data_IF_963711830708
#
_entry.id   IF_963711830708
#
_cell.length_a   1.000
_cell.length_b   1.000
_cell.length_c   1.000
_cell.angle_alpha   90.00
_cell.angle_beta   90.00
_cell.angle_gamma   90.00
#
_symmetry.space_group_name_H-M   'P 1'
#
loop_
_entity.id
_entity.type
_entity.pdbx_description
1 polymer ?
#
# COMPACT_ATOMS: atom_id res chain seq x y z
N UNK A 1 0.08 13.10 1.82
CA UNK A 1 1.71 13.81 1.71
C UNK A 1 1.71 15.29 1.55
N UNK A 2 2.94 15.86 2.55
CA UNK A 2 2.79 17.43 2.33
C UNK A 2 1.47 18.16 2.67
N UNK A 3 0.58 17.67 3.45
CA UNK A 3 -0.55 18.21 4.27
C UNK A 3 -1.86 18.22 2.74
N UNK A 4 -1.64 17.31 1.54
CA UNK A 4 -2.42 17.34 0.36
C UNK A 4 -3.07 15.97 0.44
N UNK A 5 -4.02 16.05 -0.08
CA UNK A 5 -4.95 14.99 -0.70
C UNK A 5 -4.33 14.59 -2.00
N UNK A 6 -3.54 14.10 -2.18
CA UNK A 6 -3.58 13.27 -3.55
C UNK A 6 -4.45 12.33 -4.25
N UNK A 7 -4.97 13.14 -5.88
CA UNK A 7 -6.02 12.29 -6.49
C UNK A 7 -5.38 11.84 -7.30
N UNK A 8 -4.24 11.28 -7.65
CA UNK A 8 -3.66 10.95 -8.72
C UNK A 8 -3.97 9.79 -9.20
N UNK A 9 -3.90 8.92 -10.21
CA UNK A 9 -4.13 7.23 -10.09
C UNK A 9 -2.82 6.99 -9.71
N UNK A 10 -1.90 7.47 -9.85
CA UNK A 10 -0.23 6.89 -9.87
C UNK A 10 0.59 7.50 -8.84
N UNK A 11 1.24 7.53 -7.96
CA UNK A 11 2.21 8.11 -7.08
C UNK A 11 3.72 7.30 -7.63
N UNK A 12 4.74 8.45 -7.99
CA UNK A 12 5.97 7.79 -8.23
C UNK A 12 6.52 7.55 -6.76
N UNK A 13 7.14 6.31 -6.92
CA UNK A 13 8.12 5.99 -5.89
C UNK A 13 9.83 6.79 -6.20
N UNK A 14 10.15 6.35 -5.39
CA UNK A 14 11.67 6.75 -5.51
C UNK A 14 12.34 5.56 -5.56
N UNK A 15 12.21 4.69 -5.83
CA UNK A 15 12.85 3.15 -6.28
C UNK A 15 13.45 3.58 -7.63
N UNK A 16 14.71 3.14 -7.53
CA UNK A 16 15.24 2.50 -8.87
C UNK A 16 14.27 1.22 -9.62
N UNK A 17 14.43 0.86 -11.36
CA UNK A 17 13.97 0.10 -11.69
C UNK A 17 15.12 -0.99 -11.49
N UNK A 18 14.40 -2.31 -11.75
CA UNK A 18 15.19 -3.59 -11.49
C UNK A 18 14.77 -4.61 -12.74
N UNK A 19 15.97 -4.94 -13.92
CA UNK A 19 15.15 -5.26 -14.39
C UNK A 19 16.17 -6.93 -14.21
N UNK A 20 15.60 -8.27 -14.78
CA UNK A 20 15.90 -9.54 -14.22
C UNK A 20 15.48 -10.42 -13.60
N UNK A 21 16.23 -11.71 -13.16
CA UNK A 21 15.99 -12.47 -12.42
C UNK A 21 16.32 -12.57 -10.56
N UNK A 22 16.67 -11.29 -10.42
CA UNK A 22 17.28 -10.89 -9.05
C UNK A 22 16.10 -11.05 -7.47
N UNK A 23 16.54 -11.56 -6.78
CA UNK A 23 15.83 -11.41 -5.49
C UNK A 23 15.86 -10.02 -4.76
N UNK A 24 14.59 -9.54 -4.99
CA UNK A 24 14.28 -8.34 -4.38
C UNK A 24 13.25 -8.58 -2.99
N UNK A 25 13.65 -7.45 -2.08
CA UNK A 25 12.96 -7.46 -0.85
C UNK A 25 12.14 -6.58 -0.88
N UNK A 26 10.97 -6.54 -0.19
CA UNK A 26 9.96 -5.91 -0.55
C UNK A 26 9.39 -6.10 1.06
N UNK A 27 9.05 -4.69 1.52
CA UNK A 27 8.36 -4.48 2.99
C UNK A 27 7.61 -3.30 2.81
N UNK A 28 6.21 -3.69 3.64
CA UNK A 28 5.00 -2.57 3.51
C UNK A 28 4.93 -2.13 5.50
N UNK A 29 5.30 -1.52 5.85
CA UNK A 29 5.08 -0.96 7.01
C UNK A 29 3.65 -0.35 6.91
N UNK A 30 2.64 -0.62 8.02
CA UNK A 30 1.52 -0.17 8.08
C UNK A 30 1.04 -0.03 9.56
N UNK A 31 1.08 1.58 9.78
CA UNK A 31 0.96 1.89 11.27
C UNK A 31 -1.03 2.47 11.05
N UNK A 32 -1.76 1.37 10.79
CA UNK A 32 -2.86 1.83 11.02
C UNK A 32 -3.02 3.33 9.39
N UNK A 33 -4.05 3.93 9.92
CA UNK A 33 -3.85 4.98 9.45
C UNK A 33 -3.08 6.27 9.40
N UNK A 34 -2.32 6.20 10.66
CA UNK A 34 -1.22 7.08 10.66
C UNK A 34 -0.09 7.00 9.49
N UNK A 35 0.74 5.98 8.93
CA UNK A 35 1.57 6.06 8.53
C UNK A 35 1.84 4.79 7.54
N UNK A 36 1.90 4.79 6.34
CA UNK A 36 2.56 4.05 5.41
C UNK A 36 3.28 3.89 4.80
N UNK A 37 4.92 3.39 4.52
CA UNK A 37 5.82 2.69 4.39
C UNK A 37 5.87 2.01 3.64
N UNK A 38 6.36 2.53 2.21
CA UNK A 38 6.93 0.64 1.32
C UNK A 38 8.40 0.66 1.25
N UNK A 39 9.18 -0.50 1.52
CA UNK A 39 10.80 -0.34 1.51
C UNK A 39 10.85 -1.31 0.56
N UNK A 40 12.09 -0.98 -0.23
CA UNK A 40 12.97 -1.93 -1.40
C UNK A 40 13.90 -1.96 -0.88
N UNK A 41 14.96 -3.39 -0.16
CA UNK A 41 15.74 -3.57 -0.08
C UNK A 41 16.74 -2.41 0.90
N UNK A 42 15.35 -2.90 1.62
CA UNK A 42 15.98 -1.58 3.29
C UNK A 42 16.02 0.17 2.93
N UNK A 43 15.61 0.43 1.95
CA UNK A 43 15.38 1.88 1.42
C UNK A 43 14.04 2.27 1.75
N UNK A 44 13.78 3.54 2.06
CA UNK A 44 12.26 3.68 2.05
C UNK A 44 12.03 4.49 0.96
N UNK A 45 11.31 4.31 -0.19
CA UNK A 45 11.31 4.23 -1.14
C UNK A 45 9.80 4.94 -1.63
N UNK A 46 8.99 4.96 -0.22
CA UNK A 46 7.51 6.08 -0.68
C UNK A 46 7.02 5.98 0.94
N UNK A 47 6.57 6.92 1.09
CA UNK A 47 5.93 7.43 2.63
C UNK A 47 4.57 8.15 2.11
N UNK A 48 3.51 7.29 2.76
CA UNK A 48 1.80 8.20 2.76
C UNK A 48 1.38 8.20 3.85
N UNK A 49 0.37 8.97 4.53
CA UNK A 49 -0.66 9.06 5.53
C UNK A 49 -2.04 9.01 5.40
N UNK A 50 -3.11 9.04 5.85
CA UNK A 50 -4.58 8.92 5.97
C UNK A 50 -4.63 8.44 4.71
N UNK A 51 -4.69 6.81 4.44
CA UNK A 51 -5.45 6.58 3.24
C UNK A 51 -6.92 6.81 3.42
N UNK A 52 -8.07 6.73 2.26
CA UNK A 52 -8.96 6.87 2.88
C UNK A 52 -9.74 6.61 1.15
N UNK A 53 -11.05 5.99 1.19
CA UNK A 53 -12.37 5.63 0.63
C UNK A 53 -12.30 6.78 -0.58
N UNK A 54 -11.95 7.16 -2.19
CA UNK A 54 -12.49 7.56 -3.23
C UNK A 54 -13.93 7.79 -3.16
N UNK A 55 -14.78 9.07 -3.03
CA UNK A 55 -16.01 9.11 -3.61
C UNK A 55 -16.68 9.65 -4.84
N UNK A 56 -15.72 9.39 -5.80
CA UNK A 56 -15.60 9.21 -6.86
C UNK A 56 -15.74 8.11 -7.81
N UNK A 57 -15.17 6.98 -6.89
CA UNK A 57 -15.04 4.99 -7.66
C UNK A 57 -16.41 5.00 -7.37
N UNK A 58 -16.98 3.78 -8.30
CA UNK A 58 -18.36 3.51 -8.34
C UNK A 58 -18.61 2.25 -7.52
N UNK A 59 -17.65 1.88 -6.34
CA UNK A 59 -17.73 0.74 -5.62
C UNK A 59 -17.78 1.83 -4.12
N UNK A 60 -17.30 3.08 -4.11
CA UNK A 60 -17.51 3.94 -2.68
C UNK A 60 -18.94 3.61 -1.77
N UNK A 61 -20.18 3.40 -2.61
CA UNK A 61 -21.52 3.10 -1.61
C UNK A 61 -21.12 1.82 -0.65
N UNK A 62 -20.48 1.17 -1.77
CA UNK A 62 -20.28 -0.47 -0.77
C UNK A 62 -19.35 -0.31 0.17
N UNK A 63 -18.33 0.47 -0.08
CA UNK A 63 -16.67 -0.04 0.26
C UNK A 63 -17.46 0.86 1.97
N UNK A 64 -18.19 2.16 1.88
CA UNK A 64 -18.26 3.08 2.85
C UNK A 64 -19.27 2.47 3.85
N UNK A 65 -20.15 1.54 3.23
CA UNK A 65 -20.77 0.52 4.42
C UNK A 65 -19.69 -0.56 4.92
N UNK A 66 -19.24 -1.41 4.59
CA UNK A 66 -18.44 -1.88 4.65
C UNK A 66 -17.14 -1.59 5.75
N UNK A 67 -16.79 -0.36 5.58
CA UNK A 67 -15.99 0.34 6.41
C UNK A 67 -16.24 1.36 8.00
N UNK A 68 -18.01 0.66 8.25
CA UNK A 68 -18.59 1.24 8.91
C UNK A 68 -18.95 2.70 8.87
N UNK A 69 -18.82 3.25 7.54
CA UNK A 69 -19.26 4.45 7.61
C UNK A 69 -18.40 5.55 7.48
N UNK A 70 -17.29 5.18 7.87
CA UNK A 70 -15.61 6.15 8.19
C UNK A 70 -15.13 5.75 6.45
N UNK A 71 -14.47 7.19 6.39
CA UNK A 71 -14.24 7.29 4.41
C UNK A 71 -12.44 6.74 4.93
N UNK A 72 -12.22 6.91 6.34
CA UNK A 72 -10.68 6.32 6.55
C UNK A 72 -10.15 5.44 7.08
N UNK A 73 -9.28 4.76 6.01
CA UNK A 73 -8.77 3.64 6.40
C UNK A 73 -7.66 3.17 7.16
N UNK A 74 -7.88 2.45 8.21
CA UNK A 74 -6.76 1.57 9.28
C UNK A 74 -6.77 0.44 9.30
N UNK A 75 -7.00 -0.80 8.66
CA UNK A 75 -7.02 -1.88 8.13
C UNK A 75 -7.40 -2.41 6.99
N UNK A 76 -7.21 -3.82 6.62
CA UNK A 76 -7.95 -4.26 5.25
C UNK A 76 -7.21 -5.64 5.07
N UNK A 77 -6.72 -6.44 4.23
CA UNK A 77 -6.62 -7.45 3.75
C UNK A 77 -5.17 -7.23 3.27
N UNK A 78 -4.37 -8.28 3.50
CA UNK A 78 -3.08 -8.64 1.90
C UNK A 78 -2.89 -9.31 1.48
N UNK A 79 -2.62 -9.10 0.62
CA UNK A 79 -2.73 -9.68 -0.86
C UNK A 79 -1.76 -9.31 -1.89
N UNK A 80 -0.99 -10.78 -2.20
CA UNK A 80 0.08 -11.06 -3.29
C UNK A 80 -0.28 -11.12 -4.78
N UNK A 81 -0.41 -10.31 -5.99
CA UNK A 81 -0.90 -10.44 -7.27
C UNK A 81 0.46 -10.25 -8.19
N UNK A 82 0.01 -11.27 -9.14
CA UNK A 82 0.78 -10.75 -10.42
C UNK A 82 -0.46 -9.97 -11.51
N UNK A 83 0.57 -9.04 -12.05
CA UNK A 83 -0.34 -8.28 -13.38
C UNK A 83 0.47 -9.45 -14.77
N UNK A 84 -0.32 -9.86 -15.49
CA UNK A 84 0.04 -10.21 -16.71
C UNK A 84 1.01 -10.65 -16.78
N UNK A 85 1.97 -11.19 -15.74
CA UNK A 85 2.96 -12.06 -16.59
C UNK A 85 3.49 -12.71 -15.47
N UNK A 86 4.23 -13.65 -15.03
CA UNK A 86 4.56 -14.42 -13.79
C UNK A 86 5.28 -13.80 -13.16
N UNK A 87 5.12 -14.15 -11.90
CA UNK A 87 6.07 -13.62 -10.33
C UNK A 87 6.14 -14.57 -9.35
N UNK A 88 7.33 -14.77 -8.89
CA UNK A 88 7.65 -15.48 -8.03
C UNK A 88 8.09 -15.05 -6.57
N UNK A 89 7.57 -15.59 -5.06
CA UNK A 89 7.20 -14.83 -3.83
C UNK A 89 7.81 -16.01 -3.17
N UNK A 90 8.71 -15.62 -2.48
CA UNK A 90 9.68 -16.31 -1.15
C UNK A 90 9.35 -15.78 0.12
N UNK A 91 9.96 -16.18 0.98
CA UNK A 91 9.78 -15.95 2.42
C UNK A 91 8.63 -14.40 3.00
N UNK A 92 7.71 -15.06 2.68
CA UNK A 92 6.64 -13.95 3.32
C UNK A 92 6.12 -14.56 4.69
N UNK A 93 6.84 -12.91 5.39
CA UNK A 93 6.71 -12.89 6.76
C UNK A 93 5.50 -11.61 7.28
N UNK A 94 4.94 -12.07 8.48
CA UNK A 94 4.79 -10.74 8.71
C UNK A 94 4.52 -10.32 10.35
N UNK A 95 5.14 -9.30 10.67
CA UNK A 95 4.99 -8.78 12.15
C UNK A 95 4.05 -7.77 12.59
N UNK A 96 3.17 -9.03 13.35
CA UNK A 96 1.98 -7.56 13.88
C UNK A 96 2.76 -6.75 14.54
N UNK A 97 2.74 -5.02 14.54
CA UNK A 97 3.20 -4.20 15.77
C UNK A 97 2.32 -3.96 16.74
N UNK A 98 3.05 -3.59 17.69
CA UNK A 98 2.19 -3.46 19.08
C UNK A 98 2.12 -1.83 18.82
N UNK A 99 0.67 -1.41 19.71
CA UNK A 99 0.02 -0.57 19.77
C UNK A 99 1.05 0.49 20.74
#
# INVERSE_FOLDING_TARGET
MNNQLILDHCINSSSKNFYGEEWITAEVEVRGNDVISHIVNGDTVLQYNQPQLDERDATYAKLIALNGGDKMLSKGTISLQSEGHPIDFRKVEIMPLKD
#
